data_IF_910860222259
#
_entry.id   IF_910860222259
#
_cell.length_a   1.000
_cell.length_b   1.000
_cell.length_c   1.000
_cell.angle_alpha   90.00
_cell.angle_beta   90.00
_cell.angle_gamma   90.00
#
_symmetry.space_group_name_H-M   'P 1'
#
loop_
_entity.id
_entity.type
_entity.pdbx_description
1 polymer ?
#
# COMPACT_ATOMS: atom_id res chain seq x y z
N UNK A 1 -24.71 -9.56 36.66
CA UNK A 1 -24.89 -8.52 35.88
C UNK A 1 -23.96 -8.36 34.61
N UNK A 2 -24.26 -9.19 33.89
CA UNK A 2 -23.20 -9.31 32.37
C UNK A 2 -24.29 -8.19 31.28
N UNK A 3 -23.13 -7.17 31.37
CA UNK A 3 -23.63 -6.00 30.22
C UNK A 3 -23.09 -6.80 28.98
N UNK A 4 -23.90 -6.99 28.05
CA UNK A 4 -23.42 -6.99 26.75
C UNK A 4 -23.53 -5.74 25.85
N UNK A 5 -22.53 -5.37 25.32
CA UNK A 5 -21.67 -4.19 24.96
C UNK A 5 -22.27 -4.70 23.80
N UNK A 6 -23.56 -4.09 22.65
CA UNK A 6 -24.10 -4.39 21.50
C UNK A 6 -23.18 -3.62 20.42
N UNK A 7 -22.67 -4.87 19.35
CA UNK A 7 -21.67 -4.45 18.58
C UNK A 7 -22.77 -3.39 17.66
N UNK A 8 -22.27 -2.24 17.21
CA UNK A 8 -22.90 -1.62 15.79
C UNK A 8 -22.29 -1.84 14.92
N UNK A 9 -22.57 -2.64 13.98
CA UNK A 9 -22.07 -3.33 12.98
C UNK A 9 -22.35 -2.10 12.08
N UNK A 10 -21.25 -1.72 10.98
CA UNK A 10 -21.39 -1.08 9.69
C UNK A 10 -22.42 -1.37 8.95
N UNK A 11 -23.08 -1.11 8.54
CA UNK A 11 -24.67 -1.91 7.34
C UNK A 11 -23.93 -1.63 6.69
N UNK A 12 -23.79 -3.47 6.03
CA UNK A 12 -23.43 -3.99 4.96
C UNK A 12 -23.66 -3.11 3.78
N UNK A 13 -22.94 -2.74 2.75
CA UNK A 13 -23.92 -1.31 1.29
C UNK A 13 -23.98 -2.86 0.39
N UNK A 14 -25.67 -3.42 0.32
CA UNK A 14 -25.90 -4.14 -0.13
C UNK A 14 -26.01 -3.35 -1.76
N UNK A 15 -25.05 -3.22 -2.28
CA UNK A 15 -25.17 -2.63 -3.95
C UNK A 15 -23.84 -3.23 -4.60
N UNK A 16 -23.38 -3.35 -6.01
CA UNK A 16 -22.53 -3.70 -6.94
C UNK A 16 -21.47 -2.56 -6.31
N UNK A 17 -19.85 -3.35 -5.67
CA UNK A 17 -18.99 -1.62 -5.34
C UNK A 17 -18.98 -0.89 -6.33
N UNK A 18 -19.01 0.67 -6.11
CA UNK A 18 -18.75 1.99 -6.73
C UNK A 18 -17.36 1.38 -6.83
N UNK A 19 -16.72 0.99 -7.39
CA UNK A 19 -16.07 1.51 -8.23
C UNK A 19 -15.18 2.63 -9.01
N UNK A 20 -15.71 3.51 -9.21
CA UNK A 20 -16.08 4.51 -10.49
C UNK A 20 -15.45 5.93 -9.77
N UNK A 21 -14.90 5.80 -8.20
CA UNK A 21 -14.60 6.92 -7.74
C UNK A 21 -13.22 7.05 -7.85
N UNK A 22 -12.55 5.65 -7.17
CA UNK A 22 -11.05 5.83 -6.72
C UNK A 22 -9.93 4.23 -7.90
N UNK A 23 -11.59 3.24 -8.52
CA UNK A 23 -10.45 1.98 -9.25
C UNK A 23 -11.10 1.97 -10.19
N UNK A 24 -11.07 2.85 -11.57
CA UNK A 24 -11.68 2.63 -12.68
C UNK A 24 -11.56 1.01 -13.18
N UNK A 25 -12.25 -0.02 -13.48
CA UNK A 25 -12.33 -1.44 -13.71
C UNK A 25 -11.28 -1.43 -15.14
N UNK A 26 -11.21 -0.31 -16.06
CA UNK A 26 -10.48 -0.15 -16.97
C UNK A 26 -9.00 0.30 -17.28
N UNK A 27 -8.89 0.81 -15.57
CA UNK A 27 -7.48 0.81 -15.12
C UNK A 27 -6.99 -0.41 -14.78
N UNK A 28 -5.56 -1.16 -14.80
CA UNK A 28 -4.80 -2.41 -14.65
C UNK A 28 -4.42 -1.85 -13.72
N UNK A 29 -4.00 -1.11 -12.84
CA UNK A 29 -3.22 -0.93 -11.81
C UNK A 29 -4.36 -0.81 -10.48
N UNK A 30 -5.69 -1.33 -10.88
CA UNK A 30 -6.36 -1.24 -9.36
C UNK A 30 -5.84 -0.90 -8.27
N UNK A 31 -5.93 -2.21 -7.95
CA UNK A 31 -5.86 -3.29 -6.97
C UNK A 31 -3.72 -2.96 -6.22
N UNK A 32 -3.33 -2.68 -7.33
CA UNK A 32 -1.98 -2.45 -6.96
C UNK A 32 -1.75 -1.14 -6.55
N UNK A 33 -2.35 -0.13 -6.74
CA UNK A 33 -2.51 1.00 -6.24
C UNK A 33 -2.68 1.58 -4.83
N UNK A 34 -3.86 0.71 -4.17
CA UNK A 34 -4.55 -0.03 -3.52
C UNK A 34 -3.19 -0.65 -2.23
N UNK A 35 -2.60 -1.42 -2.91
CA UNK A 35 -1.71 -2.27 -2.10
C UNK A 35 -0.40 -0.96 -1.68
N UNK A 36 0.24 -0.03 -2.90
CA UNK A 36 1.01 1.01 -2.95
C UNK A 36 0.51 2.02 -1.84
N UNK A 37 -0.71 2.35 -1.58
CA UNK A 37 -1.48 3.61 -0.50
C UNK A 37 -1.31 2.59 1.29
N UNK A 38 -1.66 1.24 0.89
CA UNK A 38 -1.67 0.30 2.06
C UNK A 38 -0.25 0.73 3.11
N UNK A 39 0.84 0.08 1.73
CA UNK A 39 1.81 0.36 2.00
C UNK A 39 2.85 1.26 2.43
N UNK A 40 2.25 2.65 2.09
CA UNK A 40 3.05 3.91 1.70
C UNK A 40 2.12 4.44 3.45
N UNK A 41 1.35 3.65 3.47
CA UNK A 41 0.64 4.81 4.70
C UNK A 41 -0.45 5.91 4.23
N UNK A 42 -0.73 6.13 3.04
CA UNK A 42 -1.28 7.20 1.85
C UNK A 42 -2.79 7.09 2.44
N UNK A 43 -2.94 7.32 3.96
CA UNK A 43 -4.52 7.45 4.10
C UNK A 43 -4.41 8.20 5.52
N UNK A 44 -5.73 8.51 5.61
CA UNK A 44 -5.71 8.67 7.17
C UNK A 44 -5.70 7.48 8.12
N UNK A 45 -4.53 7.27 8.98
CA UNK A 45 -4.15 6.62 9.78
C UNK A 45 -4.74 6.38 11.21
N UNK A 46 -5.69 7.85 11.50
CA UNK A 46 -5.96 8.14 12.91
C UNK A 46 -7.16 7.17 13.03
N UNK A 47 -7.21 6.32 14.27
CA UNK A 47 -8.43 5.74 14.49
C UNK A 47 -9.02 4.51 13.31
N UNK A 48 -8.30 3.63 13.28
CA UNK A 48 -8.39 2.99 12.35
C UNK A 48 -9.15 1.66 12.91
N UNK A 49 -10.12 1.21 12.65
CA UNK A 49 -11.08 0.36 13.01
C UNK A 49 -11.49 -0.59 11.94
N UNK A 50 -11.74 -2.13 12.07
CA UNK A 50 -12.47 -2.86 11.49
C UNK A 50 -13.96 -3.11 11.42
N UNK A 51 -14.57 -3.45 10.59
CA UNK A 51 -16.01 -2.92 9.47
C UNK A 51 -17.16 -3.57 11.01
N UNK A 52 -16.36 -4.52 11.64
CA UNK A 52 -16.79 -4.80 12.74
C UNK A 52 -16.67 -3.53 14.31
N UNK A 53 -15.63 -2.78 14.59
CA UNK A 53 -15.31 -1.79 15.04
C UNK A 53 -14.27 -2.11 15.88
N UNK A 54 -13.64 -3.28 16.11
CA UNK A 54 -12.31 -3.07 16.29
C UNK A 54 -11.09 -2.51 16.14
N UNK A 55 -10.56 -1.94 17.45
CA UNK A 55 -9.36 -0.58 17.13
C UNK A 55 -8.11 -1.52 16.23
N UNK A 56 -7.42 -0.73 15.18
CA UNK A 56 -6.31 -1.29 14.37
C UNK A 56 -5.67 -0.33 14.95
N UNK A 57 -4.13 -1.08 15.11
CA UNK A 57 -3.01 0.02 14.59
C UNK A 57 -2.18 -0.83 14.25
N UNK A 58 -1.50 -0.74 13.10
CA UNK A 58 -0.68 -0.57 12.16
C UNK A 58 1.02 -0.45 12.64
N UNK A 59 1.42 -1.35 13.15
CA UNK A 59 3.04 -1.34 13.01
C UNK A 59 3.75 -1.51 12.08
N UNK A 60 3.45 -2.55 11.43
CA UNK A 60 4.33 -2.82 10.45
C UNK A 60 3.36 -2.89 9.27
N UNK A 61 3.06 -2.32 8.23
CA UNK A 61 2.12 -3.00 6.94
C UNK A 61 2.23 -3.90 6.25
N UNK A 62 3.37 -4.45 6.29
CA UNK A 62 3.88 -5.89 5.32
C UNK A 62 4.98 -5.04 4.29
N UNK A 63 5.27 -5.87 3.35
CA UNK A 63 6.34 -5.85 2.26
C UNK A 63 5.25 -6.34 0.90
N UNK A 64 4.97 -5.40 -0.09
CA UNK A 64 4.39 -6.00 -1.06
C UNK A 64 5.00 -7.54 -1.56
N UNK A 65 4.54 -8.27 -1.98
CA UNK A 65 5.08 -9.44 -2.58
C UNK A 65 4.60 -9.79 -4.34
N UNK A 66 5.15 -9.51 -4.93
CA UNK A 66 4.67 -9.65 -6.67
C UNK A 66 4.41 -11.55 -7.16
N UNK A 67 4.71 -12.72 -6.31
CA UNK A 67 4.52 -13.61 -6.64
C UNK A 67 2.89 -14.16 -6.31
N UNK A 68 2.65 -15.36 -6.38
CA UNK A 68 1.86 -15.96 -5.61
C UNK A 68 1.37 -16.01 -4.34
N UNK A 69 0.07 -15.97 -4.03
CA UNK A 69 -0.06 -15.50 -2.54
C UNK A 69 -0.61 -14.24 -1.98
N UNK A 70 -0.70 -13.80 -1.07
CA UNK A 70 -1.49 -12.94 -0.33
C UNK A 70 -0.29 -11.64 -0.73
N UNK A 71 -1.13 -10.25 -1.39
CA UNK A 71 -0.64 -9.24 -1.86
C UNK A 71 0.66 -8.65 -0.72
N UNK A 72 0.54 -8.43 0.60
CA UNK A 72 1.36 -8.30 1.41
C UNK A 72 2.08 -9.07 2.25
N UNK A 73 3.11 -9.46 2.52
CA UNK A 73 3.74 -10.44 3.69
C UNK A 73 4.49 -9.89 5.00
N UNK A 74 4.52 -10.05 5.70
CA UNK A 74 4.98 -10.07 7.11
C UNK A 74 4.98 -8.15 7.68
N UNK A 75 3.43 -8.50 7.70
CA UNK A 75 2.42 -7.53 8.58
C UNK A 75 2.62 -7.57 10.34
N UNK A 76 2.61 -6.38 10.91
CA UNK A 76 2.36 -6.94 11.96
C UNK A 76 1.26 -5.52 12.82
N UNK A 77 0.59 -6.17 12.93
CA UNK A 77 -0.52 -5.27 13.27
C UNK A 77 -1.43 -5.78 14.43
N UNK A 78 -2.18 -4.81 15.51
CA UNK A 78 -2.87 -5.11 16.91
C UNK A 78 -4.30 -4.55 16.44
N UNK A 79 -4.42 -5.52 16.71
CA UNK A 79 -6.21 -5.58 16.44
C UNK A 79 -6.88 -5.77 17.83
N UNK A 80 -7.97 -4.92 18.51
CA UNK A 80 -8.39 -5.07 19.61
C UNK A 80 -7.44 -5.34 20.48
N UNK A 81 -6.15 -5.03 20.51
CA UNK A 81 -4.98 -5.21 21.95
C UNK A 81 -4.23 -6.15 21.31
N UNK A 82 -4.49 -7.34 20.85
CA UNK A 82 -3.66 -8.48 20.49
C UNK A 82 -2.63 -8.03 19.22
N UNK A 83 -1.21 -8.54 19.22
CA UNK A 83 -0.37 -7.90 18.08
C UNK A 83 -0.50 -9.45 17.84
N UNK A 84 -0.83 -9.17 16.07
CA UNK A 84 -0.63 -10.03 14.95
C UNK A 84 0.21 -10.08 14.15
N UNK A 85 0.90 -11.28 13.85
CA UNK A 85 1.65 -11.32 12.68
C UNK A 85 1.21 -12.29 11.60
N UNK A 86 1.32 -11.94 10.32
CA UNK A 86 1.02 -12.74 9.34
C UNK A 86 0.79 -11.28 7.97
N UNK A 87 0.16 -12.36 7.08
CA UNK A 87 -0.22 -10.99 5.74
C UNK A 87 -1.13 -10.76 5.71
N UNK A 88 -1.01 -9.75 4.79
CA UNK A 88 -2.38 -8.71 4.32
C UNK A 88 -3.05 -9.11 2.64
N UNK A 89 -4.18 -8.81 2.67
CA UNK A 89 -4.62 -9.33 1.59
C UNK A 89 -5.35 -7.74 0.69
N UNK A 90 -5.40 -7.46 -0.15
CA UNK A 90 -5.99 -5.76 -0.74
C UNK A 90 -6.81 -6.48 -1.93
N UNK A 91 -8.26 -5.93 -1.75
CA UNK A 91 -9.34 -6.35 -2.59
C UNK A 91 -9.87 -4.79 -3.14
N UNK A 92 -10.20 -4.11 -4.22
CA UNK A 92 -11.59 -3.20 -5.10
C UNK A 92 -12.35 -3.77 -3.38
N UNK A 93 -13.34 -5.06 -3.21
CA UNK A 93 -14.41 -5.21 -2.75
C UNK A 93 -13.86 -6.45 -2.32
N UNK A 94 -14.95 -6.98 -0.76
CA UNK A 94 -14.60 -7.79 0.27
C UNK A 94 -14.79 -8.92 -0.56
N UNK A 95 -16.29 -9.06 -1.50
CA UNK A 95 -16.51 -10.01 -2.27
C UNK A 95 -15.96 -10.44 -3.03
N UNK A 96 -14.25 -9.95 -3.67
CA UNK A 96 -13.68 -10.35 -4.66
C UNK A 96 -12.87 -11.49 -3.53
N UNK A 97 -12.90 -12.04 -2.21
CA UNK A 97 -12.10 -12.71 -1.62
C UNK A 97 -12.45 -14.18 -1.97
N UNK A 98 -14.00 -14.27 -2.34
CA UNK A 98 -14.44 -15.14 -2.43
C UNK A 98 -13.98 -15.81 -3.75
N UNK A 99 -14.68 -14.36 -5.16
CA UNK A 99 -14.40 -14.43 -6.55
C UNK A 99 -13.30 -14.96 -6.84
N UNK A 100 -12.18 -14.74 -6.48
CA UNK A 100 -10.97 -15.46 -6.02
C UNK A 100 -10.69 -16.60 -5.59
N UNK A 101 -11.52 -17.27 -4.90
CA UNK A 101 -11.11 -18.55 -3.91
C UNK A 101 -10.12 -18.33 -3.15
N UNK A 102 -10.01 -17.89 -2.56
CA UNK A 102 -9.08 -17.28 -1.13
C UNK A 102 -9.53 -18.24 0.26
N UNK A 103 -11.08 -18.15 -0.02
CA UNK A 103 -11.93 -18.82 1.11
C UNK A 103 -11.64 -20.24 0.86
N UNK A 104 -10.75 -21.03 0.07
CA UNK A 104 -10.60 -22.57 -0.34
C UNK A 104 -8.77 -22.69 -0.27
N UNK A 105 -8.50 -21.41 -0.30
CA UNK A 105 -6.82 -22.13 -0.48
C UNK A 105 -6.26 -21.60 0.39
N UNK A 106 -5.29 -22.43 1.25
CA UNK A 106 -4.30 -22.62 2.07
C UNK A 106 -3.26 -21.73 2.50
N UNK A 107 -3.00 -21.33 1.15
CA UNK A 107 -2.13 -19.55 1.06
C UNK A 107 -2.86 -18.88 2.22
N UNK A 108 -3.64 -18.03 1.88
CA UNK A 108 -4.49 -17.40 2.69
C UNK A 108 -4.58 -17.74 4.09
N UNK A 109 -4.48 -18.44 4.52
CA UNK A 109 -5.56 -18.87 6.44
C UNK A 109 -4.50 -17.65 7.12
N UNK A 110 -3.30 -17.40 7.10
CA UNK A 110 -1.89 -16.72 7.91
C UNK A 110 -2.46 -14.98 7.61
N UNK A 111 -3.35 -14.20 6.38
CA UNK A 111 -4.36 -13.34 6.13
C UNK A 111 -4.36 -12.77 7.89
N UNK A 112 -4.01 -11.96 8.48
CA UNK A 112 -4.41 -11.20 9.95
C UNK A 112 -5.67 -9.90 9.32
N UNK A 113 -5.34 -9.55 8.22
CA UNK A 113 -6.13 -8.15 7.92
C UNK A 113 -6.78 -8.54 6.24
N UNK A 114 -7.89 -8.04 6.02
CA UNK A 114 -8.08 -7.70 4.62
C UNK A 114 -8.15 -6.18 4.69
N UNK A 115 -7.72 -5.73 3.60
CA UNK A 115 -8.14 -4.08 3.39
C UNK A 115 -8.99 -4.60 1.88
N UNK A 116 -9.76 -3.48 2.21
CA UNK A 116 -10.69 -3.49 1.02
C UNK A 116 -10.99 -1.61 0.85
N UNK A 117 -11.25 -1.17 -0.53
CA UNK A 117 -11.41 -0.11 -1.07
C UNK A 117 -13.02 -0.11 -0.26
N UNK A 118 -14.27 -0.89 -0.64
CA UNK A 118 -15.27 -0.97 -0.17
C UNK A 118 -15.46 -2.32 0.60
N UNK A 119 -16.76 -2.43 1.66
CA UNK A 119 -17.50 -3.41 2.64
C UNK A 119 -18.27 -3.72 1.87
N UNK A 120 -18.67 -4.46 0.86
CA UNK A 120 -19.80 -5.46 0.86
C UNK A 120 -20.35 -6.92 1.00
N UNK A 121 -19.27 -7.39 1.85
CA UNK A 121 -19.16 -8.52 2.33
C UNK A 121 -18.63 -9.11 3.34
N UNK A 122 -18.94 -10.22 3.83
CA UNK A 122 -18.65 -10.47 5.40
C UNK A 122 -17.25 -12.10 4.88
N UNK A 123 -16.16 -12.08 4.53
CA UNK A 123 -15.03 -12.83 4.10
C UNK A 123 -14.61 -14.11 5.37
N UNK A 124 -14.39 -15.24 4.92
CA UNK A 124 -13.87 -15.75 6.12
C UNK A 124 -12.70 -17.19 5.38
N UNK A 125 -11.85 -16.93 5.88
CA UNK A 125 -10.93 -18.05 5.47
C UNK A 125 -11.26 -19.45 5.90
N UNK A 126 -10.61 -20.54 4.87
CA UNK A 126 -10.67 -21.64 4.76
C UNK A 126 -11.03 -22.47 6.34
N UNK A 127 -10.58 -21.88 7.20
CA UNK A 127 -10.64 -22.32 9.05
C UNK A 127 -12.21 -21.77 9.17
N UNK A 128 -12.81 -21.31 8.51
CA UNK A 128 -13.99 -20.76 8.73
C UNK A 128 -14.16 -19.34 9.71
N UNK A 129 -12.87 -19.02 9.94
CA UNK A 129 -12.43 -17.65 10.40
C UNK A 129 -12.40 -16.73 9.72
N UNK A 130 -13.98 -15.52 10.68
CA UNK A 130 -14.43 -14.35 9.77
C UNK A 130 -12.96 -13.19 10.26
N UNK A 131 -12.49 -12.96 8.88
CA UNK A 131 -11.46 -11.89 8.14
C UNK A 131 -11.60 -10.76 9.47
N UNK A 132 -10.73 -10.03 9.69
CA UNK A 132 -10.93 -9.21 9.98
C UNK A 132 -10.73 -7.96 8.73
N UNK A 133 -11.59 -6.98 8.23
CA UNK A 133 -11.60 -6.28 7.54
C UNK A 133 -11.55 -4.78 7.78
N UNK A 134 -10.71 -3.83 6.85
CA UNK A 134 -10.62 -2.29 7.22
C UNK A 134 -10.95 -2.00 5.94
N UNK A 135 -12.02 -0.64 5.99
CA UNK A 135 -12.35 -0.38 4.86
C UNK A 135 -11.78 1.06 4.41
N UNK A 136 -11.20 1.08 3.33
CA UNK A 136 -10.47 2.52 3.33
C UNK A 136 -11.06 3.63 2.27
N UNK A 137 -12.51 2.98 1.54
CA UNK A 137 -13.41 4.55 1.04
C UNK A 137 -13.54 5.92 1.59
N UNK A 138 -13.50 6.08 2.69
CA UNK A 138 -13.57 7.29 3.14
C UNK A 138 -12.22 8.10 3.57
N UNK A 139 -11.00 7.25 3.79
CA UNK A 139 -9.56 7.23 4.01
C UNK A 139 -8.93 7.56 3.43
N UNK A 140 -8.88 7.80 1.86
CA UNK A 140 -8.20 7.99 0.81
C UNK A 140 -8.70 9.74 0.25
N UNK A 141 -7.96 10.00 0.23
CA UNK A 141 -7.92 11.13 -0.51
C UNK A 141 -8.27 11.02 -1.67
N UNK A 142 -9.42 11.26 -2.66
CA UNK A 142 -9.78 11.03 -4.05
C UNK A 142 -8.88 12.06 -5.23
N UNK A 143 -8.54 13.03 -4.44
CA UNK A 143 -7.80 14.11 -5.29
C UNK A 143 -6.62 13.98 -5.37
N UNK A 144 -5.68 12.88 -4.95
CA UNK A 144 -4.33 12.02 -4.50
C UNK A 144 -4.68 11.31 -6.00
N UNK A 145 -5.69 10.12 -5.85
CA UNK A 145 -5.84 8.97 -6.61
C UNK A 145 -6.61 10.16 -7.85
N UNK A 146 -6.83 10.93 -8.38
CA UNK A 146 -6.94 11.17 -9.37
C UNK A 146 -6.17 11.66 -10.06
N UNK A 147 -4.63 12.45 -9.18
CA UNK A 147 -3.81 13.04 -9.98
C UNK A 147 -2.64 12.38 -10.22
N UNK A 148 -2.84 10.96 -9.25
CA UNK A 148 -2.13 9.71 -9.86
C UNK A 148 -2.52 9.11 -11.14
N UNK A 149 -4.01 9.11 -11.24
CA UNK A 149 -4.17 8.12 -12.58
C UNK A 149 -4.32 9.54 -13.56
N UNK A 150 -4.18 10.63 -13.40
CA UNK A 150 -3.86 11.19 -14.20
C UNK A 150 -2.15 11.60 -14.94
N UNK A 151 -1.58 11.39 -13.88
CA UNK A 151 -0.09 11.29 -14.04
C UNK A 151 0.16 10.11 -15.18
N UNK A 152 -0.41 8.64 -14.82
CA UNK A 152 -0.41 7.24 -15.09
C UNK A 152 -0.63 7.67 -16.32
N UNK A 153 -1.35 8.42 -16.86
CA UNK A 153 -2.41 8.38 -18.23
C UNK A 153 -1.38 9.38 -19.10
N UNK A 154 -0.82 10.13 -18.62
CA UNK A 154 0.04 11.24 -19.41
C UNK A 154 1.23 10.07 -19.56
N UNK A 155 1.12 10.17 -21.61
CA UNK A 155 2.23 9.39 -22.42
C UNK A 155 3.27 10.38 -22.56
N UNK A 156 3.92 10.71 -21.28
CA UNK A 156 5.24 11.96 -21.51
C UNK A 156 6.06 10.69 -20.96
N UNK A 157 7.28 11.25 -21.11
CA UNK A 157 8.64 10.69 -21.07
C UNK A 157 8.73 10.54 -20.04
N UNK A 158 8.15 11.11 -18.83
CA UNK A 158 7.74 11.05 -17.37
C UNK A 158 6.57 11.37 -17.04
N UNK A 159 5.80 10.15 -16.44
CA UNK A 159 4.43 10.62 -15.72
C UNK A 159 3.92 11.66 -15.57
N UNK A 160 5.12 12.35 -14.19
CA UNK A 160 4.52 13.79 -13.74
C UNK A 160 5.34 14.79 -14.57
N UNK A 161 5.82 14.74 -15.77
CA UNK A 161 6.38 15.78 -16.18
C UNK A 161 5.84 17.07 -16.29
N UNK A 162 4.85 17.21 -16.30
CA UNK A 162 3.68 18.25 -16.43
C UNK A 162 3.50 18.96 -15.29
N UNK A 163 3.45 18.17 -14.23
CA UNK A 163 3.77 19.02 -12.58
C UNK A 163 4.93 19.51 -12.52
N UNK A 164 6.32 19.74 -13.19
CA UNK A 164 7.66 20.04 -12.57
C UNK A 164 7.31 21.65 -12.60
N UNK A 165 6.33 22.03 -13.83
CA UNK A 165 6.32 23.86 -13.95
C UNK A 165 5.67 24.31 -12.18
N UNK A 166 4.70 23.45 -11.74
CA UNK A 166 4.06 23.69 -10.44
C UNK A 166 4.80 24.05 -9.17
N UNK A 167 6.75 23.66 -9.51
CA UNK A 167 7.42 23.70 -8.39
C UNK A 167 7.44 25.32 -8.24
N UNK A 168 7.84 25.98 -7.45
CA UNK A 168 8.70 26.96 -7.63
C UNK A 168 10.03 27.61 -7.88
N UNK A 169 10.23 28.38 -8.36
CA UNK A 169 11.50 28.29 -9.03
C UNK A 169 12.62 28.54 -8.48
N UNK A 170 12.24 29.04 -6.98
CA UNK A 170 13.31 29.50 -5.79
C UNK A 170 13.77 27.89 -5.10
N UNK A 171 12.91 26.83 -5.79
CA UNK A 171 13.34 25.26 -5.04
C UNK A 171 13.70 25.07 -5.66
N UNK A 172 13.47 25.33 -7.36
CA UNK A 172 14.28 24.35 -8.15
C UNK A 172 15.97 24.33 -8.48
N UNK A 173 16.43 25.01 -8.35
CA UNK A 173 17.58 25.11 -8.12
C UNK A 173 18.50 24.49 -7.24
N UNK A 174 18.31 25.27 -6.24
CA UNK A 174 19.25 24.46 -5.10
C UNK A 174 18.92 23.50 -5.16
N UNK A 175 17.80 23.16 -5.10
CA UNK A 175 17.43 21.00 -5.46
C UNK A 175 18.31 20.57 -6.39
N UNK A 176 18.19 20.95 -7.62
CA UNK A 176 19.00 20.24 -8.39
C UNK A 176 20.21 20.52 -8.02
N UNK A 177 20.89 21.52 -7.27
CA UNK A 177 22.50 21.89 -7.01
C UNK A 177 22.99 20.54 -6.05
N UNK A 178 21.80 20.32 -4.97
CA UNK A 178 22.42 19.41 -4.20
C UNK A 178 21.92 17.93 -4.98
N UNK A 179 20.77 17.56 -5.92
CA UNK A 179 21.43 16.51 -6.04
C UNK A 179 22.28 15.85 -6.93
N UNK A 180 23.06 16.90 -7.62
CA UNK A 180 24.04 17.08 -8.13
C UNK A 180 24.89 17.05 -7.18
N UNK A 181 25.55 17.41 -6.02
CA UNK A 181 26.77 17.16 -5.44
C UNK A 181 26.44 15.86 -4.37
N UNK A 182 25.03 15.63 -4.51
CA UNK A 182 24.70 13.87 -3.68
C UNK A 182 25.19 12.84 -4.66
N UNK A 183 25.03 13.41 -6.04
CA UNK A 183 25.73 12.23 -7.20
C UNK A 183 27.05 12.10 -7.30
N UNK A 184 27.36 13.30 -7.11
CA UNK A 184 29.01 13.05 -7.61
C UNK A 184 29.73 12.81 -6.01
N UNK A 185 29.13 12.96 -4.93
CA UNK A 185 29.68 12.39 -4.08
C UNK A 185 30.13 10.47 -3.93
N UNK A 186 28.73 10.55 -4.51
CA UNK A 186 28.46 8.92 -4.84
C UNK A 186 29.21 7.98 -5.72
N UNK A 187 29.49 8.64 -6.44
CA UNK A 187 30.48 8.60 -7.83
C UNK A 187 31.67 8.38 -7.03
N UNK A 188 32.26 9.64 -5.73
CA UNK A 188 33.62 9.56 -5.71
C UNK A 188 33.91 8.55 -4.54
N UNK A 189 32.90 8.14 -3.75
CA UNK A 189 33.14 7.30 -2.60
C UNK A 189 32.88 5.70 -3.26
N UNK A 190 32.11 5.37 -4.52
CA UNK A 190 32.39 4.19 -5.04
C UNK A 190 33.95 4.43 -6.05
N UNK A 191 33.76 4.94 -6.34
CA UNK A 191 35.88 4.99 -6.77
C UNK A 191 36.52 5.26 -5.89
N UNK A 192 37.11 5.62 -4.47
CA UNK A 192 37.45 5.57 -3.62
C UNK A 192 37.57 4.52 -3.09
N UNK A 193 36.23 3.72 -2.86
CA UNK A 193 36.05 2.35 -2.46
C UNK A 193 36.89 1.31 -3.08
N UNK A 194 37.25 1.32 -4.37
CA UNK A 194 37.74 0.35 -5.25
C UNK A 194 39.13 1.30 -5.65
N UNK A 195 39.56 1.97 -4.89
CA UNK A 195 41.17 2.36 -4.68
C UNK A 195 41.19 1.86 -3.55
N UNK A 196 40.73 1.99 -3.04
CA UNK A 196 41.14 1.18 -1.04
C UNK A 196 41.33 -0.17 -1.38
N UNK A 197 39.97 -0.51 -1.78
CA UNK A 197 39.93 -2.40 -2.66
C UNK A 197 41.71 -2.96 -2.93
N UNK A 198 42.09 -1.94 -3.75
CA UNK A 198 43.19 -2.25 -5.03
C UNK A 198 44.12 -1.79 -4.58
N UNK A 199 44.91 -1.33 -3.51
CA UNK A 199 45.94 -0.84 -2.76
C UNK A 199 46.40 0.29 -2.83
N UNK A 200 45.99 1.01 -4.01
CA UNK A 200 46.03 2.06 -4.47
C UNK A 200 46.35 2.50 -5.79
N UNK A 201 46.33 1.47 -6.43
CA UNK A 201 46.75 1.10 -7.87
C UNK A 201 45.45 1.80 -8.65
N UNK A 202 45.82 2.96 -8.65
CA UNK A 202 44.49 3.91 -9.63
C UNK A 202 44.42 3.43 -11.41
N UNK A 203 45.78 2.37 -11.57
CA UNK A 203 45.49 2.19 -13.06
C UNK A 203 44.24 0.91 -13.39
N UNK A 204 43.74 0.27 -12.26
CA UNK A 204 42.22 -0.31 -12.19
C UNK A 204 41.39 0.31 -12.23
N UNK A 205 41.12 1.77 -12.60
CA UNK A 205 40.28 2.29 -12.63
C UNK A 205 39.60 2.80 -13.47
N UNK A 206 40.36 2.63 -14.95
CA UNK A 206 39.76 3.25 -16.02
C UNK A 206 39.63 2.25 -16.84
N UNK A 207 39.25 1.09 -16.33
CA UNK A 207 38.72 0.23 -17.12
C UNK A 207 37.39 -0.29 -16.87
#
# INVERSE_FOLDING_TARGET
>A
MAAFGRWVRSPIRGGPCDLNTVLDPAFPYGEDLLQFIWAAGLFNVHGLRTTDGGAIEVLDPGRIQRNSGPDLVDARIRIQGQLWAGNVEVHACSSEWDAHGHQTDPAYENVILHVVHEHDSEVRTRSGRVLPTLELHTRIDTAMVGSHQRSMNARGFVPCSHDLGRIAPDRWSPWLERLAIERLERRSDGLLGMLRSNGGDIATLLF
#
